data_IF_216884490146
#
_entry.id   IF_216884490146
#
_cell.length_a   1.000
_cell.length_b   1.000
_cell.length_c   1.000
_cell.angle_alpha   90.00
_cell.angle_beta   90.00
_cell.angle_gamma   90.00
#
_symmetry.space_group_name_H-M   'P 1'
#
loop_
_entity.id
_entity.type
_entity.pdbx_description
1 polymer ?
#
# COMPACT_ATOMS: atom_id res chain seq x y z
N UNK A 1 -52.65 -29.98 -15.27
CA UNK A 1 -53.97 -29.30 -14.18
C UNK A 1 -53.12 -28.36 -13.45
N UNK A 2 -52.82 -27.15 -13.82
CA UNK A 2 -54.26 -26.03 -14.08
C UNK A 2 -54.00 -25.60 -12.32
N UNK A 3 -53.49 -24.53 -11.69
CA UNK A 3 -54.22 -23.27 -12.02
C UNK A 3 -52.84 -21.84 -11.27
N UNK A 4 -52.60 -20.78 -12.28
CA UNK A 4 -53.01 -19.88 -13.00
C UNK A 4 -53.09 -19.26 -11.64
N UNK A 5 -52.79 -17.76 -11.56
CA UNK A 5 -53.42 -16.45 -11.04
C UNK A 5 -53.60 -16.06 -9.77
N UNK A 6 -53.31 -14.62 -9.60
CA UNK A 6 -53.54 -13.56 -10.22
C UNK A 6 -52.54 -12.27 -9.94
N UNK A 7 -52.72 -11.50 -10.57
CA UNK A 7 -52.11 -10.28 -10.92
C UNK A 7 -52.97 -9.25 -10.58
N UNK A 8 -52.38 -8.08 -9.74
CA UNK A 8 -53.28 -7.09 -10.17
C UNK A 8 -52.62 -5.77 -9.26
N UNK A 9 -51.36 -4.82 -9.52
CA UNK A 9 -52.03 -4.05 -10.01
C UNK A 9 -52.27 -2.26 -9.78
N UNK A 10 -51.68 -1.10 -10.07
CA UNK A 10 -51.71 0.32 -9.90
C UNK A 10 -51.80 0.82 -8.03
N UNK A 11 -51.25 1.88 -8.15
CA UNK A 11 -50.84 3.39 -8.49
C UNK A 11 -50.60 4.22 -7.27
N UNK A 12 -49.32 4.87 -7.18
CA UNK A 12 -49.37 6.18 -6.58
C UNK A 12 -48.15 6.93 -6.56
N UNK A 13 -48.08 7.72 -8.11
CA UNK A 13 -47.23 8.80 -8.13
C UNK A 13 -47.08 10.10 -7.15
N UNK A 14 -46.04 10.65 -7.39
CA UNK A 14 -45.62 11.70 -6.64
C UNK A 14 -44.80 11.92 -5.53
N UNK A 15 -43.80 12.97 -5.09
CA UNK A 15 -43.03 13.59 -6.08
C UNK A 15 -42.04 13.94 -5.03
N UNK A 16 -40.39 14.25 -5.88
CA UNK A 16 -39.61 15.27 -5.86
C UNK A 16 -39.42 16.00 -4.83
N UNK A 17 -37.72 15.66 -4.32
CA UNK A 17 -37.37 16.59 -4.12
C UNK A 17 -35.78 16.44 -4.19
N UNK A 18 -34.99 16.63 -4.75
CA UNK A 18 -33.12 16.19 -4.54
C UNK A 18 -32.84 17.81 -4.52
N UNK A 19 -32.23 18.08 -3.21
CA UNK A 19 -31.51 19.38 -2.77
C UNK A 19 -29.89 19.02 -3.91
N UNK A 20 -29.72 20.18 -4.54
CA UNK A 20 -28.99 20.43 -5.56
C UNK A 20 -27.35 20.32 -4.84
N UNK A 21 -26.28 20.84 -5.16
CA UNK A 21 -25.10 21.40 -5.44
C UNK A 21 -23.85 20.72 -6.01
N UNK A 22 -24.23 21.44 -7.51
CA UNK A 22 -23.15 21.31 -8.38
C UNK A 22 -23.16 22.64 -9.31
N UNK A 23 -22.74 23.10 -9.21
CA UNK A 23 -22.90 24.66 -10.42
C UNK A 23 -21.75 25.24 -9.94
N UNK A 24 -20.26 25.28 -10.78
CA UNK A 24 -19.56 26.18 -11.02
C UNK A 24 -19.25 27.11 -11.96
N UNK A 25 -19.05 28.58 -12.17
CA UNK A 25 -18.55 29.63 -12.98
C UNK A 25 -19.12 29.80 -14.24
N UNK A 26 -19.84 31.05 -14.62
CA UNK A 26 -18.72 32.13 -14.73
C UNK A 26 -19.67 33.59 -14.71
N UNK A 27 -18.71 34.85 -14.87
CA UNK A 27 -17.51 35.57 -15.27
C UNK A 27 -17.37 37.13 -15.33
N UNK A 28 -16.29 37.55 -15.40
CA UNK A 28 -16.04 38.85 -16.07
C UNK A 28 -14.53 39.20 -15.04
N UNK A 29 -13.47 39.76 -16.19
CA UNK A 29 -12.48 40.43 -16.16
C UNK A 29 -12.53 41.69 -15.44
N UNK A 30 -11.39 42.05 -14.47
CA UNK A 30 -10.72 43.31 -14.24
C UNK A 30 -9.51 43.18 -13.67
N UNK A 31 -8.28 43.28 -14.42
CA UNK A 31 -6.88 44.26 -13.93
C UNK A 31 -7.05 44.75 -12.04
N UNK A 32 -5.56 44.25 -12.08
CA UNK A 32 -5.17 45.20 -11.11
C UNK A 32 -4.47 44.90 -9.59
N UNK A 33 -2.74 44.50 -9.89
CA UNK A 33 -1.79 45.26 -8.97
C UNK A 33 -1.17 44.15 -7.53
N UNK A 34 -0.36 43.70 -7.54
CA UNK A 34 0.57 44.22 -6.56
C UNK A 34 0.32 42.98 -5.18
N UNK A 35 1.32 42.05 -5.78
CA UNK A 35 2.84 42.05 -4.33
C UNK A 35 2.47 41.65 -3.31
N UNK A 36 2.54 40.76 -2.39
CA UNK A 36 3.06 40.13 -1.71
C UNK A 36 3.99 39.16 -1.32
N UNK A 37 5.07 38.64 -1.53
CA UNK A 37 5.83 37.20 -1.15
C UNK A 37 6.21 37.54 0.35
N UNK A 38 5.34 36.32 0.84
CA UNK A 38 5.50 35.60 2.07
C UNK A 38 6.71 34.33 1.71
N UNK A 39 7.36 34.66 2.00
CA UNK A 39 9.05 34.11 2.01
C UNK A 39 8.78 32.83 3.13
N UNK A 40 7.78 31.69 3.56
CA UNK A 40 8.01 31.20 4.04
C UNK A 40 9.10 30.17 4.61
N UNK A 41 9.62 30.63 5.66
CA UNK A 41 10.84 29.74 6.23
C UNK A 41 11.50 28.53 6.00
N UNK A 42 12.65 27.84 5.24
CA UNK A 42 12.55 26.70 5.18
C UNK A 42 12.93 26.23 6.58
N UNK A 43 11.99 25.87 7.31
CA UNK A 43 12.05 25.22 8.60
C UNK A 43 13.12 23.87 8.12
N UNK A 44 13.75 23.50 8.97
CA UNK A 44 15.15 22.86 8.78
C UNK A 44 15.41 21.87 9.09
N UNK A 45 14.42 20.95 8.47
CA UNK A 45 13.88 19.57 8.91
C UNK A 45 14.72 18.46 9.33
N UNK A 46 14.74 18.75 10.55
CA UNK A 46 15.79 17.66 11.49
C UNK A 46 15.33 16.09 10.56
N UNK A 47 16.53 15.95 10.08
CA UNK A 47 16.34 14.36 9.56
C UNK A 47 15.91 12.92 10.87
N UNK A 48 14.47 13.02 11.14
CA UNK A 48 14.09 11.87 11.74
C UNK A 48 14.55 10.56 11.48
N UNK A 49 15.34 10.17 12.39
CA UNK A 49 15.97 9.07 12.24
C UNK A 49 14.75 7.95 12.29
N UNK A 50 14.28 7.78 11.14
CA UNK A 50 13.38 6.66 11.05
C UNK A 50 13.71 5.03 11.84
N UNK A 51 13.05 4.65 13.01
CA UNK A 51 13.56 3.59 13.71
C UNK A 51 12.98 2.75 12.77
N UNK A 52 14.35 1.65 12.64
CA UNK A 52 14.33 0.35 12.06
C UNK A 52 14.07 -0.76 13.08
N UNK A 53 12.59 -1.31 12.85
CA UNK A 53 12.33 -2.69 13.55
C UNK A 53 12.83 -3.88 12.93
N UNK A 54 13.62 -4.78 14.01
CA UNK A 54 14.01 -5.94 13.80
C UNK A 54 12.93 -6.96 14.35
N UNK A 55 12.16 -7.64 13.78
CA UNK A 55 11.61 -8.95 13.72
C UNK A 55 12.41 -10.21 13.81
N UNK A 56 12.52 -11.03 14.89
CA UNK A 56 13.26 -12.13 14.24
C UNK A 56 11.90 -13.26 13.38
N UNK A 57 12.44 -13.77 12.60
CA UNK A 57 11.45 -14.86 11.72
C UNK A 57 11.30 -15.86 12.77
N UNK A 58 9.43 -15.61 13.31
CA UNK A 58 8.70 -16.64 13.99
C UNK A 58 7.58 -17.27 12.97
N UNK A 59 7.95 -18.47 12.46
CA UNK A 59 6.60 -18.94 12.02
C UNK A 59 5.83 -19.43 12.66
N UNK A 60 5.55 -18.37 13.68
CA UNK A 60 3.89 -18.80 14.50
C UNK A 60 2.64 -18.82 13.72
N UNK A 61 2.32 -19.99 13.85
CA UNK A 61 0.98 -20.93 12.91
C UNK A 61 0.60 -19.66 12.34
N UNK A 62 0.52 -19.90 10.93
CA UNK A 62 -0.27 -19.48 9.62
C UNK A 62 0.61 -18.51 8.44
N UNK A 63 -0.26 -19.37 7.43
CA UNK A 63 -0.01 -19.18 6.27
C UNK A 63 1.18 -19.44 5.77
N UNK A 64 1.52 -18.61 4.44
CA UNK A 64 2.72 -18.23 3.19
C UNK A 64 2.37 -17.28 2.76
N UNK A 65 3.44 -16.74 2.78
CA UNK A 65 4.69 -15.43 1.53
C UNK A 65 5.50 -15.23 0.83
N UNK A 66 5.14 -15.51 -0.23
CA UNK A 66 5.89 -15.72 -1.56
C UNK A 66 6.37 -14.27 -2.11
N UNK A 67 7.26 -13.92 -3.06
CA UNK A 67 7.50 -12.78 -3.53
C UNK A 67 7.96 -12.94 -5.01
N UNK A 68 7.51 -11.92 -5.78
CA UNK A 68 7.72 -12.52 -7.26
C UNK A 68 8.15 -11.25 -7.65
N UNK A 69 8.68 -10.94 -9.06
CA UNK A 69 9.07 -10.04 -9.70
C UNK A 69 9.47 -10.46 -11.71
N UNK A 70 9.88 -9.93 -12.72
CA UNK A 70 9.96 -9.93 -13.98
C UNK A 70 11.39 -11.21 -14.08
N UNK A 71 12.16 -11.67 -12.50
CA UNK A 71 13.25 -12.29 -12.46
C UNK A 71 12.70 -13.95 -11.89
N UNK A 72 11.62 -13.49 -11.88
CA UNK A 72 10.89 -15.27 -10.91
C UNK A 72 10.09 -15.33 -9.89
N UNK A 73 9.69 -16.48 -8.92
CA UNK A 73 8.96 -16.21 -7.83
C UNK A 73 9.71 -17.43 -6.77
N UNK A 74 9.52 -17.13 -5.29
CA UNK A 74 10.11 -17.56 -4.64
C UNK A 74 9.69 -18.71 -4.08
N UNK A 75 8.06 -18.87 -4.62
CA UNK A 75 7.33 -20.17 -4.56
C UNK A 75 7.96 -21.05 -5.30
N UNK A 76 8.45 -20.77 -6.26
CA UNK A 76 9.25 -21.61 -7.09
C UNK A 76 10.56 -21.92 -6.65
N UNK A 77 11.17 -21.23 -6.22
CA UNK A 77 12.64 -21.34 -5.26
C UNK A 77 13.67 -20.57 -6.16
N UNK A 78 13.09 -19.79 -7.15
CA UNK A 78 13.79 -18.51 -7.79
C UNK A 78 14.57 -17.85 -6.78
N UNK A 79 15.60 -17.23 -7.10
CA UNK A 79 16.62 -16.11 -6.40
C UNK A 79 15.53 -14.69 -7.71
N UNK A 80 15.02 -14.10 -6.39
CA UNK A 80 14.29 -12.18 -6.71
C UNK A 80 15.47 -11.59 -6.86
N UNK A 81 15.67 -11.29 -8.27
CA UNK A 81 16.62 -9.74 -8.52
C UNK A 81 15.60 -8.69 -8.86
N UNK A 82 16.14 -7.74 -8.53
CA UNK A 82 15.07 -5.88 -8.59
C UNK A 82 16.68 -5.19 -9.44
N UNK A 83 16.08 -4.92 -10.53
CA UNK A 83 17.18 -3.94 -11.10
C UNK A 83 16.50 -1.91 -11.33
N UNK A 84 17.49 -1.37 -10.47
CA UNK A 84 16.99 -0.52 -9.89
C UNK A 84 17.88 0.78 -10.30
N UNK A 85 17.52 1.47 -11.46
CA UNK A 85 18.34 2.42 -11.73
C UNK A 85 18.15 3.64 -10.88
N UNK A 86 19.07 5.10 -10.87
CA UNK A 86 18.60 6.15 -9.84
C UNK A 86 18.05 7.06 -10.81
N UNK A 87 16.63 7.41 -10.28
CA UNK A 87 15.60 8.54 -10.84
C UNK A 87 14.68 7.78 -11.77
N UNK A 88 14.88 6.41 -11.64
CA UNK A 88 13.44 6.01 -12.53
C UNK A 88 12.36 5.31 -11.79
N UNK A 89 11.35 5.28 -12.09
CA UNK A 89 9.91 4.59 -11.26
C UNK A 89 10.35 3.22 -10.83
N UNK A 90 10.28 3.05 -9.72
CA UNK A 90 10.43 1.35 -8.89
C UNK A 90 9.99 0.53 -9.88
N UNK A 91 10.49 -0.53 -9.47
CA UNK A 91 10.30 -1.65 -9.86
C UNK A 91 9.29 -2.73 -8.71
N UNK A 92 8.29 -2.57 -8.84
CA UNK A 92 7.61 -3.35 -7.46
C UNK A 92 7.90 -4.75 -7.40
N UNK A 93 7.63 -5.35 -6.10
CA UNK A 93 7.17 -6.74 -5.66
C UNK A 93 5.73 -7.19 -5.62
N UNK A 94 5.87 -8.33 -6.47
CA UNK A 94 4.65 -8.97 -6.03
C UNK A 94 4.53 -9.79 -4.94
N UNK A 95 3.69 -9.38 -4.05
CA UNK A 95 3.64 -10.51 -2.71
C UNK A 95 2.22 -11.42 -2.78
N UNK A 96 2.71 -12.45 -2.77
CA UNK A 96 1.72 -13.70 -2.79
C UNK A 96 1.38 -13.89 -1.52
N UNK A 97 0.14 -13.90 -0.16
CA UNK A 97 -0.14 -14.16 0.98
C UNK A 97 -1.45 -15.07 0.67
N UNK A 98 -0.88 -16.53 1.49
CA UNK A 98 -2.64 -17.21 1.67
C UNK A 98 -2.20 -17.58 3.12
N UNK A 99 -3.64 -17.60 3.93
CA UNK A 99 -3.27 -18.14 5.30
C UNK A 99 -3.25 -17.52 6.28
N UNK A 100 -3.59 -15.96 5.80
CA UNK A 100 -3.35 -14.88 6.74
C UNK A 100 -4.68 -14.40 7.87
N UNK A 101 -5.11 -14.01 9.01
CA UNK A 101 -5.87 -13.33 9.23
C UNK A 101 -6.34 -12.40 8.62
N UNK A 102 -7.41 -12.63 7.78
CA UNK A 102 -7.58 -11.23 6.95
C UNK A 102 -8.54 -10.32 7.75
N UNK A 103 -8.92 -10.31 8.93
CA UNK A 103 -9.41 -9.39 9.93
C UNK A 103 -8.61 -8.51 10.31
N UNK A 104 -6.81 -8.45 10.32
CA UNK A 104 -6.07 -8.37 10.77
C UNK A 104 -5.84 -7.40 10.10
N UNK A 105 -4.86 -6.18 10.31
CA UNK A 105 -3.85 -5.49 9.63
C UNK A 105 -2.55 -6.01 9.31
N UNK A 106 -1.93 -6.38 8.32
CA UNK A 106 -0.81 -6.41 8.03
C UNK A 106 0.47 -5.66 7.72
N UNK A 107 1.56 -5.21 8.30
CA UNK A 107 2.31 -4.50 7.96
C UNK A 107 3.42 -5.29 7.36
N UNK A 108 4.20 -4.03 6.06
CA UNK A 108 4.27 -4.50 5.27
C UNK A 108 5.86 -3.48 5.47
N UNK A 109 7.31 -4.61 5.46
CA UNK A 109 8.55 -3.63 6.28
C UNK A 109 9.91 -4.18 5.03
N UNK A 110 10.09 -3.10 4.61
CA UNK A 110 11.69 -3.42 3.89
C UNK A 110 12.90 -3.20 4.92
N UNK A 111 13.99 -3.78 4.87
CA UNK A 111 14.92 -3.92 5.95
C UNK A 111 14.48 -2.99 7.10
N UNK A 112 12.93 -3.65 7.71
CA UNK A 112 13.06 -3.01 9.05
C UNK A 112 12.46 -1.41 9.06
N UNK A 113 12.09 -1.00 7.94
CA UNK A 113 11.39 0.23 7.73
C UNK A 113 9.93 -0.23 7.18
N UNK A 114 8.48 0.26 7.92
CA UNK A 114 7.29 0.15 7.56
C UNK A 114 7.17 1.23 6.26
N UNK A 115 6.95 0.65 5.41
CA UNK A 115 5.74 0.42 3.81
C UNK A 115 4.93 1.08 3.47
N UNK A 116 4.13 0.10 4.15
CA UNK A 116 2.84 -0.09 3.44
C UNK A 116 2.12 -0.96 4.77
N UNK A 117 0.54 -0.63 4.93
CA UNK A 117 -0.22 -1.95 5.60
C UNK A 117 -0.99 -2.37 4.73
N UNK A 118 -1.72 -3.78 4.77
CA UNK A 118 -2.37 -4.54 3.91
C UNK A 118 -3.68 -5.33 4.47
N UNK A 119 -4.48 -5.54 4.45
CA UNK A 119 -5.50 -6.60 4.76
C UNK A 119 -5.26 -7.93 3.94
N UNK A 120 -4.21 -8.62 4.16
CA UNK A 120 -4.25 -10.38 3.53
C UNK A 120 -4.70 -11.01 4.16
N UNK A 121 -5.49 -11.91 3.19
CA UNK A 121 -6.16 -13.29 3.54
C UNK A 121 -5.98 -14.64 2.62
N UNK A 122 -5.83 -14.72 1.37
CA UNK A 122 -5.47 -15.31 0.10
C UNK A 122 -5.80 -14.44 -1.00
N UNK A 123 -4.95 -13.27 -1.21
CA UNK A 123 -4.98 -12.33 -2.39
C UNK A 123 -3.14 -11.94 -2.40
N UNK A 124 -3.16 -11.31 -3.77
CA UNK A 124 -1.99 -10.87 -4.31
C UNK A 124 -2.36 -9.55 -4.34
N UNK A 125 -0.91 -8.75 -3.36
CA UNK A 125 -0.95 -7.45 -4.08
C UNK A 125 0.66 -6.85 -4.74
N UNK A 126 0.77 -5.69 -5.37
CA UNK A 126 1.63 -5.22 -5.63
C UNK A 126 2.51 -3.79 -5.20
N UNK A 127 3.81 -4.32 -4.10
CA UNK A 127 4.43 -3.22 -3.49
C UNK A 127 5.34 -2.36 -4.30
N UNK A 128 5.68 -1.22 -4.19
CA UNK A 128 6.65 -0.54 -4.91
C UNK A 128 7.51 -0.40 -3.88
N UNK A 129 8.55 -0.69 -3.65
CA UNK A 129 9.58 -0.66 -2.99
C UNK A 129 10.40 0.84 -2.44
N UNK A 130 10.85 0.98 -1.05
CA UNK A 130 11.19 2.04 -0.84
C UNK A 130 11.36 3.04 -1.79
N UNK A 131 10.22 3.72 -2.17
CA UNK A 131 10.78 5.11 -2.92
C UNK A 131 10.39 6.52 -2.50
N UNK A 132 11.20 7.34 -3.00
CA UNK A 132 10.62 8.56 -2.79
C UNK A 132 9.13 9.29 -2.82
N UNK A 133 9.00 10.28 -2.17
CA UNK A 133 7.39 10.77 -2.51
C UNK A 133 6.65 11.46 -4.13
N UNK A 134 8.20 10.78 -4.68
CA UNK A 134 7.89 11.01 -6.65
C UNK A 134 7.90 9.37 -6.94
N UNK A 135 7.76 8.55 -6.50
CA UNK A 135 7.79 7.01 -6.29
C UNK A 135 9.12 6.50 -7.52
N UNK A 136 10.43 7.27 -7.37
CA UNK A 136 11.82 7.16 -7.56
C UNK A 136 12.34 6.53 -6.90
N UNK A 137 13.69 5.52 -6.62
CA UNK A 137 14.83 4.95 -5.88
C UNK A 137 14.92 5.76 -4.42
N UNK A 138 14.60 5.68 -3.67
CA UNK A 138 14.89 6.53 -2.05
C UNK A 138 16.37 5.98 -2.28
N UNK A 139 17.03 6.75 -1.79
CA UNK A 139 18.61 6.60 -1.10
C UNK A 139 18.87 5.46 0.13
N UNK A 140 17.61 4.96 0.85
CA UNK A 140 17.60 4.19 1.42
C UNK A 140 17.66 2.29 0.85
N UNK A 141 17.20 2.35 -0.66
CA UNK A 141 17.25 0.94 -0.79
C UNK A 141 18.72 1.27 -1.81
N UNK A 142 19.38 0.77 -1.29
CA UNK A 142 21.06 0.58 -2.33
C UNK A 142 21.17 -0.89 -2.92
N UNK A 143 22.41 -0.91 -3.25
CA UNK A 143 22.88 -1.98 -3.88
C UNK A 143 23.01 -3.22 -3.28
N UNK A 144 22.36 -4.59 -3.30
CA UNK A 144 22.92 -5.43 -2.05
C UNK A 144 21.68 -6.76 -2.14
N UNK A 145 21.67 -6.84 -0.87
CA UNK A 145 20.79 -7.98 -0.34
C UNK A 145 20.20 -7.61 0.61
N UNK A 146 18.76 -7.54 0.74
CA UNK A 146 17.74 -6.48 1.71
C UNK A 146 16.55 -7.88 1.53
N UNK A 147 15.83 -7.30 2.84
CA UNK A 147 14.24 -8.22 3.38
C UNK A 147 13.01 -7.69 3.11
N UNK A 148 12.09 -8.67 3.23
CA UNK A 148 10.80 -7.61 2.89
C UNK A 148 9.70 -8.72 4.30
N UNK A 149 9.18 -7.95 4.95
CA UNK A 149 8.88 -9.05 6.43
C UNK A 149 7.33 -8.25 6.39
N UNK A 150 6.37 -9.47 6.32
CA UNK A 150 4.99 -8.96 6.49
C UNK A 150 4.88 -9.65 8.45
N UNK A 151 4.07 -8.94 8.77
CA UNK A 151 3.96 -8.47 10.20
C UNK A 151 2.19 -8.70 10.80
N UNK A 152 1.93 -9.47 11.40
CA UNK A 152 0.51 -9.63 12.00
C UNK A 152 0.35 -9.03 13.63
N UNK A 153 -0.04 -8.15 14.15
CA UNK A 153 0.18 -8.31 15.69
C UNK A 153 -0.85 -8.89 16.74
N UNK A 154 -0.60 -9.01 17.15
CA UNK A 154 -1.40 -10.18 18.14
C UNK A 154 -2.96 -9.57 18.71
N UNK A 155 -2.94 -8.11 19.34
CA UNK A 155 -3.86 -7.40 19.18
C UNK A 155 -4.31 -6.58 18.15
N UNK A 156 -5.42 -6.07 17.69
CA UNK A 156 -5.63 -5.68 16.23
C UNK A 156 -5.34 -3.98 16.49
N UNK A 157 -5.13 -3.35 15.55
CA UNK A 157 -4.76 -1.87 15.50
C UNK A 157 -3.55 -1.73 16.53
N UNK A 158 -3.16 -2.63 17.15
CA UNK A 158 -1.75 -1.95 18.04
C UNK A 158 -0.25 -2.75 17.87
N UNK A 159 0.43 -2.22 17.18
CA UNK A 159 1.35 -2.51 16.67
C UNK A 159 2.76 -2.34 17.32
N UNK A 160 2.57 -2.28 18.95
CA UNK A 160 2.71 -2.20 20.23
C UNK A 160 2.98 -3.86 20.67
N UNK A 161 1.84 -4.41 20.31
CA UNK A 161 1.74 -5.61 20.53
C UNK A 161 2.54 -6.69 20.12
N UNK A 162 3.02 -7.52 20.95
CA UNK A 162 3.68 -8.87 19.94
C UNK A 162 3.33 -9.53 18.49
N UNK A 163 4.41 -9.53 17.85
CA UNK A 163 3.99 -10.04 16.90
C UNK A 163 3.47 -11.42 17.05
N UNK A 164 2.17 -11.74 16.07
CA UNK A 164 1.54 -13.14 16.10
C UNK A 164 2.06 -13.76 14.85
N UNK A 165 2.34 -13.06 13.72
CA UNK A 165 2.84 -13.95 12.46
C UNK A 165 4.11 -12.72 11.87
N UNK A 166 5.16 -13.67 11.84
CA UNK A 166 6.40 -13.15 10.97
C UNK A 166 6.57 -13.62 9.80
N UNK A 167 6.52 -12.90 8.10
CA UNK A 167 7.06 -14.10 7.04
C UNK A 167 7.80 -12.82 6.66
N UNK A 168 9.28 -13.37 6.41
CA UNK A 168 10.13 -12.96 5.95
C UNK A 168 10.84 -13.17 4.47
N UNK A 169 10.76 -12.77 3.18
CA UNK A 169 11.26 -12.80 2.00
C UNK A 169 12.69 -12.20 1.67
N UNK A 170 13.40 -12.48 0.95
CA UNK A 170 14.59 -11.72 0.53
C UNK A 170 15.05 -11.50 -1.14
N UNK A 171 15.33 -10.45 -1.31
CA UNK A 171 15.94 -10.03 -2.39
C UNK A 171 17.31 -9.22 -2.76
N UNK A 172 17.80 -9.26 -3.71
CA UNK A 172 19.10 -8.47 -4.40
C UNK A 172 18.33 -7.72 -5.51
N UNK A 173 18.62 -6.18 -5.24
CA UNK A 173 18.77 -4.93 -5.53
C UNK A 173 19.92 -5.00 -6.23
N UNK A 174 20.31 -4.81 -7.68
CA UNK A 174 21.20 -4.37 -8.80
C UNK A 174 21.17 -3.15 -9.33
N UNK A 175 22.36 -2.82 -9.87
CA UNK A 175 21.74 -1.50 -10.12
C UNK A 175 21.73 -2.02 -11.58
N UNK A 176 21.05 -0.87 -12.45
CA UNK A 176 21.01 -1.61 -14.05
C UNK A 176 21.95 -0.36 -14.89
#
# INVERSE_FOLDING_TARGET
>A
MNKITKLSAISLLSLILLAGCSGKSDKETKESSSEKVETIEKDTTEKETVKKETFKPEDVDGGTFNIGSPSGNTADGDEIIIFYKKDTFGQGLSLYVEGFDGSKLTHIFVDGKEIDTEQFSHNQTDVILDSDELGKRSEELTEGEHTIQLVQFSEQDDSSSEPAVVKTQHYTVKDK
#
